data_IF_761502834089
#
_entry.id   IF_761502834089
#
_cell.length_a   1.000
_cell.length_b   1.000
_cell.length_c   1.000
_cell.angle_alpha   90.00
_cell.angle_beta   90.00
_cell.angle_gamma   90.00
#
_symmetry.space_group_name_H-M   'P 1'
#
loop_
_entity.id
_entity.type
_entity.pdbx_description
1 polymer ?
#
# COMPACT_ATOMS: atom_id res chain seq x y z
N UNK A 1 1.69 12.71 9.22
CA UNK A 1 0.12 11.70 9.77
C UNK A 1 -0.63 12.01 8.89
N UNK A 2 -1.44 11.10 8.46
CA UNK A 2 -2.50 10.56 7.40
C UNK A 2 -2.53 8.92 7.06
N UNK A 3 -3.69 8.81 6.61
CA UNK A 3 -3.84 7.36 5.90
C UNK A 3 -3.17 7.43 3.98
N UNK A 4 -1.76 8.16 4.03
CA UNK A 4 -1.11 8.62 2.86
C UNK A 4 -0.31 6.94 2.41
N UNK A 5 -0.34 6.23 3.29
CA UNK A 5 1.08 5.68 3.29
C UNK A 5 0.31 4.30 3.89
N UNK A 6 1.29 2.88 3.21
CA UNK A 6 0.45 1.13 3.75
C UNK A 6 0.78 1.36 5.14
N UNK A 7 1.76 1.89 5.79
CA UNK A 7 2.06 1.50 7.07
C UNK A 7 0.48 2.05 7.52
N UNK A 8 1.00 3.47 7.02
CA UNK A 8 -0.56 4.07 7.80
C UNK A 8 -2.14 3.60 8.00
N UNK A 9 -2.41 2.73 7.19
CA UNK A 9 -3.08 2.18 6.82
C UNK A 9 -3.29 1.00 7.66
N UNK A 10 -2.14 0.16 7.81
CA UNK A 10 -2.07 -0.87 8.59
C UNK A 10 -2.44 -0.67 10.29
N UNK A 11 -1.31 0.53 10.21
CA UNK A 11 -1.93 0.99 11.90
C UNK A 11 -3.68 0.78 12.12
N UNK A 12 -3.91 1.53 10.90
CA UNK A 12 -5.62 2.16 11.81
C UNK A 12 -6.71 0.99 11.40
N UNK A 13 -6.70 0.12 10.35
CA UNK A 13 -7.40 -0.58 9.68
C UNK A 13 -6.82 -2.19 10.03
N UNK A 14 -5.83 -2.66 10.67
CA UNK A 14 -5.38 -3.45 10.46
C UNK A 14 -5.37 -4.19 9.10
N UNK A 15 -4.95 -4.01 8.37
CA UNK A 15 -4.89 -4.84 6.85
C UNK A 15 -3.84 -5.68 6.63
N UNK A 16 -3.47 -7.12 6.45
CA UNK A 16 -2.22 -7.88 6.69
C UNK A 16 -1.82 -7.88 7.94
N UNK A 17 -2.25 -7.69 9.15
CA UNK A 17 -2.05 -8.04 10.15
C UNK A 17 -2.35 -9.88 11.00
N UNK A 18 -3.08 -10.57 9.61
CA UNK A 18 -4.03 -11.62 10.02
C UNK A 18 -2.56 -12.85 9.90
N UNK A 19 -2.85 -14.15 9.81
CA UNK A 19 -1.87 -15.16 9.20
C UNK A 19 -1.63 -14.88 8.35
N UNK A 20 -2.33 -14.35 7.08
CA UNK A 20 -1.58 -14.43 5.82
C UNK A 20 -0.44 -13.05 5.68
N UNK A 21 -0.15 -12.45 6.71
CA UNK A 21 0.80 -11.26 6.49
C UNK A 21 1.03 -10.13 5.60
N UNK A 22 -0.62 -9.85 4.85
CA UNK A 22 -0.78 -9.07 4.10
C UNK A 22 -0.43 -9.43 2.34
N UNK A 23 -0.20 -10.96 2.27
CA UNK A 23 -0.21 -11.36 0.89
C UNK A 23 -1.27 -11.27 -0.07
N UNK A 24 -2.07 -11.35 0.44
CA UNK A 24 -4.04 -10.94 -0.34
C UNK A 24 -4.02 -9.55 -0.14
N UNK A 25 -4.73 -8.76 0.36
CA UNK A 25 -5.35 -8.02 0.60
C UNK A 25 -4.39 -6.28 0.62
N UNK A 26 -2.49 -6.71 1.19
CA UNK A 26 -1.43 -5.06 0.37
C UNK A 26 -1.15 -4.96 -1.01
N UNK A 27 -1.56 -5.65 -1.63
CA UNK A 27 -2.19 -5.07 -3.27
C UNK A 27 -3.28 -4.65 -3.43
N UNK A 28 -4.23 -4.69 -2.54
CA UNK A 28 -5.23 -3.97 -2.65
C UNK A 28 -5.57 -2.89 -2.16
N UNK A 29 -4.75 -2.53 -1.17
CA UNK A 29 -4.57 -1.40 -0.41
C UNK A 29 -3.55 -0.30 -1.15
N UNK A 30 -2.90 -0.93 -1.68
CA UNK A 30 -1.67 0.15 -2.40
C UNK A 30 -2.55 0.61 -3.62
N UNK A 31 -3.44 -0.28 -4.65
CA UNK A 31 -4.42 0.12 -5.33
C UNK A 31 -5.42 1.15 -5.13
N UNK A 32 -6.05 0.87 -3.83
CA UNK A 32 -7.06 1.95 -3.07
C UNK A 32 -6.34 3.25 -2.97
N UNK A 33 -5.41 3.32 -2.50
CA UNK A 33 -4.32 4.66 -1.78
C UNK A 33 -4.12 4.80 -3.41
N UNK A 34 -3.35 4.50 -4.68
CA UNK A 34 -3.32 4.84 -5.76
C UNK A 34 -4.45 5.31 -6.00
N UNK A 35 -5.46 5.13 -6.04
CA UNK A 35 -7.22 5.53 -6.69
C UNK A 35 -7.60 6.48 -5.62
N UNK A 36 -7.58 6.91 -4.61
CA UNK A 36 -8.08 7.83 -3.84
C UNK A 36 -7.08 9.05 -3.51
N UNK A 37 -5.08 8.86 -4.00
CA UNK A 37 -4.35 9.89 -3.63
C UNK A 37 -4.11 10.43 -5.42
N UNK A 38 -4.83 9.80 -6.53
CA UNK A 38 -4.67 10.35 -7.46
C UNK A 38 -3.10 10.15 -8.13
N UNK A 39 -2.31 9.00 -7.36
CA UNK A 39 -1.32 8.85 -7.97
C UNK A 39 -0.98 8.03 -8.65
N UNK A 40 0.23 6.93 -9.21
CA UNK A 40 0.32 5.68 -9.82
C UNK A 40 0.71 5.07 -8.37
N UNK A 41 0.53 3.36 -8.70
CA UNK A 41 0.32 2.48 -7.71
C UNK A 41 2.03 2.15 -7.26
N UNK A 42 2.92 2.66 -8.41
CA UNK A 42 4.36 3.21 -8.17
C UNK A 42 4.82 4.07 -7.58
N UNK A 43 4.09 4.89 -7.17
CA UNK A 43 4.46 6.09 -6.44
C UNK A 43 4.06 5.83 -4.80
N UNK A 44 2.84 4.46 -4.25
CA UNK A 44 2.83 4.28 -3.13
C UNK A 44 3.95 3.97 -2.51
N UNK A 45 4.10 4.82 -1.28
CA UNK A 45 4.94 4.06 0.02
C UNK A 45 4.51 3.25 1.01
N UNK A 46 5.52 2.66 1.49
CA UNK A 46 5.28 1.91 2.85
C UNK A 46 5.46 2.55 4.27
N UNK A 47 6.32 3.43 4.31
CA UNK A 47 6.23 4.63 5.34
C UNK A 47 6.78 5.72 5.51
N UNK A 48 8.26 5.69 4.75
CA UNK A 48 9.02 6.42 4.22
C UNK A 48 8.90 6.95 2.58
N UNK A 49 9.02 8.36 2.12
CA UNK A 49 9.52 8.52 0.93
C UNK A 49 10.59 7.36 -0.16
N UNK A 50 11.57 7.11 0.80
CA UNK A 50 12.37 5.96 0.22
C UNK A 50 11.99 4.28 0.13
N UNK A 51 10.93 4.14 0.67
CA UNK A 51 10.05 2.99 1.06
C UNK A 51 8.93 2.39 -0.15
N UNK A 52 9.21 2.65 -1.33
CA UNK A 52 8.30 1.80 -2.53
C UNK A 52 8.44 0.50 -2.39
N UNK A 53 6.94 1.02 -2.59
CA UNK A 53 6.82 -0.97 -2.43
C UNK A 53 6.87 -2.13 -3.65
N UNK A 54 6.41 -1.35 -4.79
CA UNK A 54 6.44 -1.65 -6.80
C UNK A 54 7.59 -1.18 -7.08
N UNK A 55 8.36 -1.72 -7.74
CA UNK A 55 9.30 -1.12 -8.80
C UNK A 55 8.90 -1.70 -10.13
N UNK A 56 7.86 -2.14 -10.32
CA UNK A 56 7.22 -2.45 -11.98
C UNK A 56 5.51 -3.24 -11.87
N UNK A 57 5.01 -2.19 -12.50
CA UNK A 57 3.32 -2.90 -12.55
C UNK A 57 3.50 -4.45 -13.81
N UNK A 58 2.96 -5.53 -13.53
CA UNK A 58 3.15 -6.52 -13.73
C UNK A 58 1.83 -6.88 -14.30
N UNK A 59 1.42 -6.12 -15.55
CA UNK A 59 -0.18 -7.32 -16.22
C UNK A 59 0.20 -8.41 -17.01
N UNK A 60 -0.03 -9.27 -15.77
CA UNK A 60 -0.80 -10.41 -16.83
C UNK A 60 -1.84 -10.55 -16.88
#
# INVERSE_FOLDING_TARGET
CGARTVKGVKKRVRPGMGRCQGGFCEPKVVHILARELGISPLEVVYDSPDSKILQSENRI
#
